data_IF_985078562931
#
_entry.id   IF_985078562931
#
_cell.length_a   1.000
_cell.length_b   1.000
_cell.length_c   1.000
_cell.angle_alpha   90.00
_cell.angle_beta   90.00
_cell.angle_gamma   90.00
#
_symmetry.space_group_name_H-M   'P 1'
#
loop_
_entity.id
_entity.type
_entity.pdbx_description
1 polymer ?
#
# COMPACT_ATOMS: atom_id res chain seq x y z
N UNK A 1 -14.09 -4.10 6.74
CA UNK A 1 -13.60 -2.91 5.95
C UNK A 1 -11.63 -4.04 5.75
N UNK A 2 -10.95 -3.99 4.62
CA UNK A 2 -9.66 -4.71 4.45
C UNK A 2 -8.57 -3.25 4.91
N UNK A 3 -7.88 -3.93 5.97
CA UNK A 3 -6.41 -3.63 6.39
C UNK A 3 -5.78 -4.00 5.69
N UNK A 4 -4.24 -2.88 5.28
CA UNK A 4 -3.36 -3.54 4.89
C UNK A 4 -2.13 -3.43 5.96
N UNK A 5 -2.16 -5.20 6.11
CA UNK A 5 -0.91 -5.82 7.06
C UNK A 5 0.33 -5.91 6.01
N UNK A 6 1.11 -5.11 6.51
CA UNK A 6 2.85 -5.30 6.05
C UNK A 6 3.61 -6.30 6.60
N UNK A 7 4.06 -7.21 6.28
CA UNK A 7 4.67 -8.57 7.05
C UNK A 7 5.46 -8.04 8.23
N UNK A 8 4.94 -8.38 9.62
CA UNK A 8 5.40 -8.28 10.51
C UNK A 8 6.43 -9.66 10.98
N UNK A 9 7.60 -9.87 11.20
CA UNK A 9 8.61 -11.23 11.12
C UNK A 9 8.01 -12.18 11.82
N UNK A 10 6.89 -12.78 11.43
CA UNK A 10 5.85 -13.52 12.44
C UNK A 10 6.39 -15.23 12.29
N UNK A 11 6.42 -16.06 13.47
CA UNK A 11 6.60 -17.30 13.63
C UNK A 11 5.71 -18.01 12.89
N UNK A 12 4.59 -17.87 11.93
CA UNK A 12 3.54 -18.51 11.22
C UNK A 12 4.71 -20.22 10.66
N UNK A 13 4.39 -21.13 11.48
CA UNK A 13 4.73 -22.91 10.82
C UNK A 13 5.13 -23.09 9.29
N UNK A 14 4.07 -22.21 8.96
CA UNK A 14 3.07 -22.66 7.38
C UNK A 14 3.99 -21.72 6.51
N UNK A 15 4.64 -20.54 6.80
CA UNK A 15 4.99 -19.36 6.07
C UNK A 15 6.39 -19.61 6.51
N UNK A 16 6.56 -19.59 4.59
CA UNK A 16 8.38 -19.88 4.32
C UNK A 16 8.86 -18.47 3.71
N UNK A 17 9.88 -18.22 4.00
CA UNK A 17 10.88 -16.82 2.87
C UNK A 17 12.08 -16.88 3.63
N UNK A 18 13.06 -16.22 2.56
CA UNK A 18 14.16 -16.32 2.52
C UNK A 18 15.01 -14.21 3.32
N UNK A 19 13.98 -14.20 3.31
CA UNK A 19 14.33 -12.36 3.73
C UNK A 19 12.86 -11.69 5.26
N UNK A 20 12.69 -13.08 5.79
CA UNK A 20 12.00 -12.89 7.44
C UNK A 20 10.41 -12.47 6.63
N UNK A 21 9.95 -12.47 5.57
CA UNK A 21 8.41 -11.67 5.13
C UNK A 21 8.76 -9.94 4.88
N UNK A 22 10.02 -9.82 4.90
CA UNK A 22 10.32 -7.99 4.39
C UNK A 22 9.55 -8.14 3.04
N UNK A 23 8.81 -6.70 3.33
CA UNK A 23 8.12 -6.33 2.11
C UNK A 23 7.21 -6.90 1.44
N UNK A 24 6.71 -8.49 2.50
CA UNK A 24 5.15 -8.76 1.81
C UNK A 24 4.10 -7.69 2.39
N UNK A 25 2.75 -7.83 1.28
CA UNK A 25 1.88 -7.38 1.76
C UNK A 25 0.52 -8.39 1.60
N UNK A 26 -0.41 -8.40 2.83
CA UNK A 26 -1.59 -8.82 2.83
C UNK A 26 -2.70 -8.02 3.16
N UNK A 27 -3.86 -7.86 2.77
CA UNK A 27 -4.80 -7.00 2.99
C UNK A 27 -5.58 -8.64 3.88
N UNK A 28 -5.99 -7.63 5.36
CA UNK A 28 -6.72 -8.90 5.98
C UNK A 28 -8.53 -8.11 6.58
N UNK A 29 -9.23 -8.78 6.17
CA UNK A 29 -10.57 -8.31 6.65
C UNK A 29 -10.90 -8.44 8.13
N UNK A 30 -11.21 -6.88 8.36
CA UNK A 30 -11.85 -6.74 9.67
C UNK A 30 -13.18 -6.49 9.81
N UNK A 31 -13.86 -7.46 10.44
CA UNK A 31 -15.42 -7.68 10.79
C UNK A 31 -15.92 -6.09 11.17
N UNK A 32 -15.32 -6.24 12.21
CA UNK A 32 -15.85 -4.83 13.06
C UNK A 32 -15.33 -3.47 12.58
N UNK A 33 -14.71 -3.37 11.97
CA UNK A 33 -14.22 -2.32 11.50
C UNK A 33 -15.35 -1.01 10.73
N UNK A 34 -16.09 0.07 11.91
CA UNK A 34 -16.65 1.32 11.42
C UNK A 34 -16.61 1.61 10.10
N UNK A 35 -17.47 2.28 9.83
CA UNK A 35 -17.35 3.42 8.63
C UNK A 35 -17.13 4.00 8.26
N UNK A 36 -15.78 3.82 7.46
CA UNK A 36 -15.43 5.49 6.70
C UNK A 36 -14.41 7.02 7.26
N UNK A 37 -15.73 7.24 8.50
CA UNK A 37 -14.50 8.73 9.52
C UNK A 37 -13.54 8.23 10.04
N UNK A 38 -13.80 7.02 10.61
CA UNK A 38 -12.05 6.68 11.69
C UNK A 38 -11.16 6.26 10.79
N UNK A 39 -11.63 6.08 9.16
CA UNK A 39 -10.49 5.79 8.41
C UNK A 39 -9.39 6.78 8.27
N UNK A 40 -9.99 8.23 7.91
CA UNK A 40 -9.77 9.02 7.37
C UNK A 40 -8.94 9.75 8.36
N UNK A 41 -9.17 9.26 9.91
CA UNK A 41 -8.81 10.18 11.35
C UNK A 41 -7.84 9.11 11.54
N UNK A 42 -7.50 8.12 11.69
CA UNK A 42 -6.17 6.89 12.10
C UNK A 42 -5.48 6.93 11.22
N UNK A 43 -5.23 7.11 9.47
CA UNK A 43 -4.88 7.26 8.35
C UNK A 43 -3.87 8.68 9.17
N UNK A 44 -4.19 9.81 9.56
CA UNK A 44 -4.00 10.75 9.58
C UNK A 44 -3.36 10.95 10.97
N UNK A 45 -3.40 10.67 12.21
CA UNK A 45 -2.68 10.35 12.94
C UNK A 45 -2.04 9.03 13.31
N UNK A 46 -1.72 7.64 12.56
CA UNK A 46 -0.65 6.73 12.70
C UNK A 46 0.59 7.37 12.33
N UNK A 47 1.04 8.41 11.52
CA UNK A 47 2.36 9.10 11.37
C UNK A 47 2.63 9.80 12.85
N UNK A 48 3.52 9.27 13.18
CA UNK A 48 4.02 9.58 14.83
C UNK A 48 4.80 10.82 14.05
N UNK A 49 4.06 12.11 13.93
CA UNK A 49 4.47 13.75 13.82
C UNK A 49 3.15 14.15 13.32
N UNK A 50 2.97 15.36 14.11
CA UNK A 50 1.38 16.45 13.72
C UNK A 50 1.24 15.98 12.13
N UNK A 51 -0.45 15.51 12.22
CA UNK A 51 -0.56 15.25 10.75
C UNK A 51 -0.24 15.53 9.51
N UNK A 52 0.11 16.47 9.38
CA UNK A 52 0.43 16.94 7.96
C UNK A 52 2.05 17.02 7.82
N UNK A 53 2.66 16.10 6.88
CA UNK A 53 3.51 16.62 6.22
C UNK A 53 3.70 17.91 5.59
N UNK A 54 4.90 19.09 7.04
CA UNK A 54 4.98 20.51 6.65
C UNK A 54 5.29 20.19 5.18
N UNK A 55 4.56 20.56 3.79
CA UNK A 55 4.94 20.38 2.45
C UNK A 55 5.10 21.94 2.54
N UNK A 56 6.35 22.29 1.81
CA UNK A 56 6.80 23.12 1.53
C UNK A 56 5.65 24.26 0.31
N UNK A 57 5.39 25.29 0.47
CA UNK A 57 4.30 25.91 -0.36
C UNK A 57 4.09 25.49 -1.26
N UNK A 58 2.54 25.21 -1.88
CA UNK A 58 2.67 24.95 -3.35
C UNK A 58 2.99 26.13 -4.45
N UNK A 59 4.26 25.70 -5.00
CA UNK A 59 4.48 27.11 -6.04
C UNK A 59 3.37 26.61 -7.35
N UNK A 60 2.57 27.67 -8.08
CA UNK A 60 2.64 27.16 -9.29
C UNK A 60 2.84 27.87 -10.30
N UNK A 61 3.38 27.10 -11.33
CA UNK A 61 4.09 27.57 -12.20
C UNK A 61 3.70 27.56 -13.97
N UNK A 62 3.27 28.57 -14.56
CA UNK A 62 2.20 28.56 -15.64
C UNK A 62 2.89 28.88 -16.68
N UNK A 63 4.25 29.33 -17.49
CA UNK A 63 4.92 28.79 -18.56
C UNK A 63 6.25 28.38 -17.97
N UNK A 64 7.34 28.00 -19.41
CA UNK A 64 8.65 27.69 -19.13
C UNK A 64 9.20 28.83 -18.64
N UNK A 65 8.80 30.10 -18.91
CA UNK A 65 9.72 31.36 -18.73
C UNK A 65 9.72 31.56 -17.33
N UNK A 66 8.66 30.77 -17.01
CA UNK A 66 8.79 30.92 -14.50
C UNK A 66 9.22 29.91 -13.86
N UNK A 67 10.17 28.67 -15.03
CA UNK A 67 11.14 27.66 -14.01
C UNK A 67 12.37 28.40 -13.75
N UNK A 68 12.04 28.87 -12.77
CA UNK A 68 13.55 29.17 -11.78
C UNK A 68 13.87 27.83 -11.31
N UNK A 69 15.65 28.46 -10.93
CA UNK A 69 15.88 27.02 -10.28
C UNK A 69 15.48 26.75 -8.79
N UNK A 70 14.53 27.74 -7.95
CA UNK A 70 14.08 28.19 -6.78
C UNK A 70 12.78 27.11 -6.43
N UNK A 71 12.15 27.53 -8.02
CA UNK A 71 11.03 26.84 -8.09
C UNK A 71 10.62 25.48 -8.32
N UNK A 72 11.70 24.88 -9.14
CA UNK A 72 12.45 23.61 -8.89
C UNK A 72 12.40 22.92 -7.88
N UNK A 73 13.21 23.01 -6.99
CA UNK A 73 13.78 22.86 -5.59
C UNK A 73 12.80 22.43 -4.92
N UNK A 74 12.05 23.77 -4.59
CA UNK A 74 10.83 23.40 -3.98
C UNK A 74 10.01 22.44 -4.40
N UNK A 75 9.52 22.52 -5.52
CA UNK A 75 8.75 21.03 -5.74
C UNK A 75 9.31 19.95 -5.98
N UNK A 76 10.71 19.98 -6.56
CA UNK A 76 11.30 18.49 -5.75
C UNK A 76 11.42 18.37 -4.32
N UNK A 77 11.69 18.94 -3.62
CA UNK A 77 11.61 19.27 -2.25
C UNK A 77 9.97 18.50 -1.87
N UNK A 78 9.16 19.44 -2.38
CA UNK A 78 7.51 19.06 -2.11
C UNK A 78 7.56 17.58 -2.38
N UNK A 79 7.86 17.29 -3.43
CA UNK A 79 7.48 15.76 -4.04
C UNK A 79 8.03 14.60 -3.59
N UNK A 80 9.34 14.91 -2.80
CA UNK A 80 10.44 14.50 -2.55
C UNK A 80 9.82 13.43 -0.99
N UNK A 81 9.64 14.95 0.09
CA UNK A 81 8.71 14.46 0.84
C UNK A 81 7.46 13.79 1.20
N UNK A 82 6.28 14.08 0.57
CA UNK A 82 5.04 13.90 -0.37
C UNK A 82 5.50 12.05 -0.07
N UNK A 83 6.56 11.84 -1.30
CA UNK A 83 6.59 9.87 -1.69
C UNK A 83 7.22 9.49 -0.23
N UNK A 84 8.18 10.20 0.26
CA UNK A 84 8.87 9.85 1.94
C UNK A 84 7.79 9.36 2.82
N UNK A 85 6.54 10.30 3.07
CA UNK A 85 5.79 9.96 3.79
C UNK A 85 4.83 8.43 2.91
N UNK A 86 4.75 8.26 2.17
CA UNK A 86 4.37 6.74 1.73
C UNK A 86 5.18 5.79 1.58
N UNK A 87 5.91 5.70 2.23
CA UNK A 87 7.19 4.73 2.64
C UNK A 87 6.28 3.36 3.87
N UNK A 88 6.73 2.50 4.05
CA UNK A 88 6.13 1.55 4.82
C UNK A 88 7.51 1.07 5.97
N UNK A 89 7.03 1.19 7.30
CA UNK A 89 8.51 1.11 8.31
C UNK A 89 9.40 0.31 8.28
N UNK A 90 9.25 -1.04 7.13
CA UNK A 90 10.58 -1.95 6.47
C UNK A 90 11.25 -0.91 5.35
N UNK A 91 10.76 0.27 4.66
CA UNK A 91 10.88 0.91 3.86
C UNK A 91 10.50 0.24 2.52
N UNK A 92 9.63 -0.65 2.10
CA UNK A 92 9.48 -0.27 0.73
C UNK A 92 8.33 0.53 0.60
N UNK A 93 7.83 0.83 -0.41
CA UNK A 93 6.78 1.78 -1.05
C UNK A 93 5.43 0.24 -1.60
N UNK A 94 4.47 0.81 -1.39
CA UNK A 94 3.33 -0.05 -1.11
C UNK A 94 2.37 0.17 -2.17
N UNK A 95 2.62 -0.32 -3.49
CA UNK A 95 1.91 0.19 -4.55
C UNK A 95 0.60 -0.63 -4.92
N UNK A 96 -0.24 -0.05 -5.33
CA UNK A 96 -1.42 -1.23 -6.48
C UNK A 96 -0.61 -1.40 -7.80
N UNK A 97 -0.59 -2.93 -8.07
CA UNK A 97 -0.18 -2.94 -9.49
C UNK A 97 -0.63 -4.10 -9.80
N UNK A 98 -2.16 -3.88 -10.18
CA UNK A 98 -3.41 -4.24 -10.87
C UNK A 98 -2.79 -4.06 -12.63
N UNK A 99 -3.79 -4.21 -13.15
CA UNK A 99 -3.81 -4.21 -14.47
C UNK A 99 -4.23 -5.03 -15.64
N UNK A 100 -3.35 -6.28 -15.55
CA UNK A 100 -3.70 -7.31 -16.26
C UNK A 100 -5.14 -7.89 -16.20
N UNK A 101 -6.33 -7.83 -17.15
CA UNK A 101 -7.26 -8.20 -16.67
C UNK A 101 -7.66 -9.80 -16.67
N UNK A 102 -6.69 -10.53 -16.61
CA UNK A 102 -6.46 -12.00 -17.29
C UNK A 102 -6.19 -12.76 -16.13
N UNK A 103 -5.60 -12.12 -15.37
CA UNK A 103 -4.55 -12.88 -13.81
C UNK A 103 -6.18 -13.38 -12.90
N UNK A 104 -7.28 -12.68 -12.84
CA UNK A 104 -8.17 -13.06 -11.59
C UNK A 104 -9.29 -13.97 -12.65
N UNK A 105 -9.51 -14.20 -13.31
CA UNK A 105 -10.04 -15.34 -14.48
C UNK A 105 -9.46 -16.44 -13.90
N UNK A 106 -8.43 -16.24 -14.49
CA UNK A 106 -7.62 -17.98 -14.13
C UNK A 106 -7.32 -17.99 -12.61
N UNK A 107 -7.12 -17.24 -11.72
CA UNK A 107 -6.89 -18.06 -10.42
C UNK A 107 -8.65 -18.35 -9.89
N UNK A 108 -9.91 -17.80 -10.18
CA UNK A 108 -10.90 -17.97 -10.20
C UNK A 108 -11.40 -19.06 -10.75
N UNK A 109 -11.04 -19.76 -11.93
CA UNK A 109 -10.80 -21.13 -12.64
C UNK A 109 -10.06 -22.29 -11.73
N UNK A 110 -8.77 -21.81 -11.73
CA UNK A 110 -8.04 -22.93 -10.67
C UNK A 110 -8.52 -23.01 -9.63
N UNK A 111 -9.01 -22.40 -8.85
CA UNK A 111 -9.67 -22.60 -7.48
C UNK A 111 -10.97 -23.25 -7.31
N UNK A 112 -11.69 -23.20 -8.32
CA UNK A 112 -13.12 -23.83 -8.38
C UNK A 112 -12.29 -24.99 -8.86
N UNK A 113 -11.32 -25.23 -10.04
CA UNK A 113 -11.25 -26.44 -10.07
C UNK A 113 -10.88 -27.82 -9.22
N UNK A 114 -9.75 -26.54 -8.24
CA UNK A 114 -9.00 -27.45 -7.05
C UNK A 114 -10.09 -27.72 -5.73
N UNK A 115 -11.43 -26.78 -6.00
CA UNK A 115 -11.97 -27.33 -5.09
C UNK A 115 -13.45 -28.44 -5.43
N UNK A 116 -13.99 -28.46 -6.57
CA UNK A 116 -14.30 -30.13 -7.39
C UNK A 116 -13.55 -30.91 -7.10
N UNK A 117 -12.27 -30.86 -7.40
CA UNK A 117 -11.25 -32.30 -7.19
C UNK A 117 -11.30 -32.55 -5.90
N UNK A 118 -11.42 -31.38 -4.53
CA UNK A 118 -11.29 -32.10 -3.46
C UNK A 118 -13.11 -32.65 -3.21
N UNK A 119 -13.72 -32.38 -3.94
CA UNK A 119 -14.95 -32.90 -3.36
C UNK A 119 -15.70 -33.92 -3.68
N UNK A 120 -15.24 -34.06 -5.43
CA UNK A 120 -15.26 -35.32 -5.97
C UNK A 120 -14.09 -36.25 -5.48
N UNK A 121 -13.17 -36.25 -5.07
CA UNK A 121 -12.02 -37.06 -4.55
C UNK A 121 -11.94 -37.80 -2.94
N UNK A 122 -13.03 -36.27 -2.39
CA UNK A 122 -13.24 -36.80 -0.66
C UNK A 122 -12.03 -37.08 0.37
N UNK A 123 -11.39 -35.89 -0.07
CA UNK A 123 -9.90 -35.37 0.30
C UNK A 123 -10.17 -34.06 0.92
#
# INVERSE_FOLDING_TARGET
MWKLKIAEGERNPWLRTLNNHIGKKVWEFDPNHSSDLLLRIQNSSSSGGDGQVLLPPKVKVNGIEDVTKESVTTILIRALSFYSSLQSYDGHWPGDYGGPMFLLPSLDLTMDMAIWKRDATGF
#
